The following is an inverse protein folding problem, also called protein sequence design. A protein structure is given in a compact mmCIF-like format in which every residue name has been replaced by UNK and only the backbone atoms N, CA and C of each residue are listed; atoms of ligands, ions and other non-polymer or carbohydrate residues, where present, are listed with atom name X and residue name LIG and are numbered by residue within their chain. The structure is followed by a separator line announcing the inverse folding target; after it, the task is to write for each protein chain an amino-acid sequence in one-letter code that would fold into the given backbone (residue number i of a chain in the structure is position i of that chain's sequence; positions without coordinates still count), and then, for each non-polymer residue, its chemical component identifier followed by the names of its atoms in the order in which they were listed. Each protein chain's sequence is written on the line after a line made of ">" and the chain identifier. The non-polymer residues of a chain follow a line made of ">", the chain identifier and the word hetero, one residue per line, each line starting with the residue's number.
data_IF_707867800649
#
_entry.id   IF_707867800649
#
_cell.length_a   1.000
_cell.length_b   1.000
_cell.length_c   1.000
_cell.angle_alpha   90.00
_cell.angle_beta   90.00
_cell.angle_gamma   90.00
#
_symmetry.space_group_name_H-M   'P 1'
#
loop_
_entity.id
_entity.type
_entity.pdbx_description
1 polymer ?
#
# COMPACT_ATOMS: atom_id res chain seq x y z
N UNK A 1 -9.49 47.36 42.13
CA UNK A 1 -8.79 46.58 42.81
C UNK A 1 -7.65 47.45 42.20
N UNK A 2 -7.11 48.90 42.52
CA UNK A 2 -6.38 49.77 42.45
C UNK A 2 -5.67 50.58 43.07
N UNK A 3 -6.51 50.30 44.66
CA UNK A 3 -6.21 51.22 45.55
C UNK A 3 -5.38 49.92 46.77
N UNK A 4 -5.42 48.94 46.67
CA UNK A 4 -4.92 48.34 47.57
C UNK A 4 -3.35 48.62 47.03
N UNK A 5 -3.42 47.95 45.79
CA UNK A 5 -1.56 48.06 45.31
C UNK A 5 -0.65 49.37 45.79
N UNK A 6 -1.69 50.49 45.48
CA UNK A 6 -0.70 51.47 45.80
C UNK A 6 -0.23 52.00 47.06
N UNK A 7 -1.16 51.49 48.10
CA UNK A 7 -1.06 50.88 49.57
C UNK A 7 -0.30 50.02 50.23
N UNK A 8 0.08 48.86 49.27
CA UNK A 8 0.86 47.80 50.28
C UNK A 8 2.24 47.29 48.90
N UNK A 9 2.24 47.61 47.80
CA UNK A 9 3.12 47.14 47.26
C UNK A 9 2.87 45.81 46.18
N UNK A 10 3.53 45.68 45.02
CA UNK A 10 3.06 44.33 43.93
C UNK A 10 3.98 43.22 45.28
N UNK A 11 3.25 42.17 45.63
CA UNK A 11 3.67 41.60 46.19
C UNK A 11 5.06 40.39 45.08
N UNK A 12 6.34 40.33 46.12
CA UNK A 12 7.64 39.59 45.36
C UNK A 12 6.92 39.06 44.66
N UNK A 13 7.51 38.29 43.31
CA UNK A 13 7.50 37.28 42.92
C UNK A 13 7.54 35.55 43.30
N UNK A 14 8.38 35.67 44.66
CA UNK A 14 8.28 34.70 45.43
C UNK A 14 7.12 34.12 45.84
N UNK A 15 6.62 35.35 46.55
CA UNK A 15 4.77 35.09 47.15
C UNK A 15 3.82 35.01 46.16
N UNK A 16 4.07 35.41 44.74
CA UNK A 16 2.80 34.99 43.50
C UNK A 16 3.50 33.30 43.18
N UNK A 17 4.87 33.09 43.45
CA UNK A 17 5.13 31.86 42.75
C UNK A 17 5.17 30.77 43.59
N UNK A 18 5.21 30.79 44.78
CA UNK A 18 5.49 29.88 45.95
C UNK A 18 4.66 28.64 46.12
N UNK A 19 3.20 29.05 45.71
CA UNK A 19 2.81 27.83 45.43
C UNK A 19 1.90 26.72 44.46
N UNK A 20 2.35 27.31 43.05
CA UNK A 20 2.84 26.55 42.06
C UNK A 20 4.41 25.71 41.82
N UNK A 21 5.06 26.70 42.64
CA UNK A 21 6.54 26.00 42.85
C UNK A 21 6.54 25.04 43.72
N UNK A 22 5.92 24.90 44.60
CA UNK A 22 5.83 23.79 45.83
C UNK A 22 4.81 22.33 45.31
N UNK A 23 3.92 22.93 44.35
CA UNK A 23 2.82 22.27 43.87
C UNK A 23 3.82 21.19 42.87
N UNK A 24 4.72 21.99 41.86
CA UNK A 24 5.53 21.37 41.00
C UNK A 24 6.37 20.51 41.42
N UNK A 25 7.30 21.03 42.54
CA UNK A 25 8.38 20.28 43.45
C UNK A 25 7.79 19.21 43.93
N UNK A 26 6.33 18.78 45.17
CA UNK A 26 5.95 17.71 45.54
C UNK A 26 5.43 16.60 44.10
N UNK A 27 5.28 17.37 43.05
CA UNK A 27 4.42 16.69 41.82
C UNK A 27 5.71 15.87 40.99
N UNK A 28 6.99 16.86 40.91
CA UNK A 28 8.49 16.07 40.60
C UNK A 28 8.64 14.85 41.28
N UNK A 29 8.95 15.20 42.61
CA UNK A 29 9.47 14.14 43.25
C UNK A 29 8.62 13.13 43.30
N UNK A 30 7.65 13.11 43.47
CA UNK A 30 6.73 11.82 43.42
C UNK A 30 6.79 11.18 42.13
N UNK A 31 6.94 11.89 41.01
CA UNK A 31 6.97 11.27 40.19
C UNK A 31 8.04 10.93 39.46
N UNK A 32 9.53 11.47 40.46
CA UNK A 32 10.92 10.95 40.03
C UNK A 32 11.00 9.70 40.96
N UNK A 33 10.18 9.67 42.22
CA UNK A 33 9.99 8.34 42.89
C UNK A 33 9.20 7.38 42.27
N UNK A 34 8.37 7.77 41.54
CA UNK A 34 7.27 6.86 41.11
C UNK A 34 8.17 6.17 39.76
N UNK A 35 9.00 7.14 38.74
CA UNK A 35 9.80 6.60 37.83
C UNK A 35 11.35 5.95 38.31
N UNK A 36 11.57 6.33 39.27
CA UNK A 36 13.03 5.24 39.95
C UNK A 36 12.56 3.91 40.68
N UNK A 37 11.43 3.81 41.27
CA UNK A 37 10.59 2.98 41.73
C UNK A 37 10.06 1.68 41.24
N UNK A 38 9.87 2.06 39.41
CA UNK A 38 9.23 1.14 38.50
C UNK A 38 10.55 1.14 36.91
N UNK A 39 11.82 1.52 37.87
CA UNK A 39 12.85 1.49 36.73
C UNK A 39 13.14 -0.16 36.32
N UNK A 40 12.92 -0.90 37.00
CA UNK A 40 12.93 -2.04 36.57
C UNK A 40 11.41 -2.44 35.65
N UNK A 41 10.58 -2.17 35.73
CA UNK A 41 9.38 -2.47 34.86
C UNK A 41 9.32 -1.55 33.85
N UNK A 42 9.64 -0.52 33.83
CA UNK A 42 9.93 0.22 32.64
C UNK A 42 11.18 -0.47 31.89
N UNK A 43 12.25 -0.86 32.19
CA UNK A 43 13.53 -1.43 31.30
C UNK A 43 12.63 -2.93 30.57
N UNK A 44 11.99 -3.49 31.50
CA UNK A 44 11.21 -4.97 31.45
C UNK A 44 10.38 -4.06 30.03
N UNK A 45 9.59 -3.41 30.25
CA UNK A 45 8.71 -2.58 29.45
C UNK A 45 9.45 -2.33 28.22
N UNK A 46 10.26 -1.78 27.86
CA UNK A 46 10.85 -1.36 27.09
C UNK A 46 11.91 -2.43 26.02
N UNK A 47 12.68 -3.63 26.90
CA UNK A 47 12.94 -5.02 26.61
C UNK A 47 11.75 -5.43 25.92
N UNK A 48 10.38 -5.78 26.53
CA UNK A 48 9.69 -6.44 25.87
C UNK A 48 9.01 -5.88 24.85
N UNK A 49 8.74 -4.61 24.70
CA UNK A 49 8.20 -3.59 23.48
C UNK A 49 9.45 -4.30 22.03
N UNK A 50 10.41 -3.72 22.45
CA UNK A 50 11.65 -4.23 21.58
C UNK A 50 11.35 -6.12 20.52
N UNK A 51 11.56 -6.34 21.96
CA UNK A 51 11.76 -7.91 21.31
C UNK A 51 10.44 -8.37 20.75
N UNK A 52 8.83 -7.98 21.67
CA UNK A 52 7.97 -8.03 20.48
C UNK A 52 7.84 -7.67 19.07
N UNK A 53 8.60 -6.55 19.13
CA UNK A 53 8.55 -5.73 17.96
C UNK A 53 9.47 -6.45 16.68
N UNK A 54 10.10 -7.18 17.06
CA UNK A 54 11.44 -7.70 16.50
C UNK A 54 10.86 -9.26 16.09
N UNK A 55 10.35 -9.92 16.96
CA UNK A 55 9.28 -11.26 16.75
C UNK A 55 8.49 -10.88 15.95
N UNK A 56 7.70 -9.78 15.54
CA UNK A 56 6.17 -8.86 15.13
C UNK A 56 6.83 -9.13 13.49
N UNK A 57 7.54 -8.03 13.30
CA UNK A 57 9.02 -8.18 12.10
C UNK A 57 9.14 -9.54 11.43
N UNK A 58 9.83 -10.56 12.24
CA UNK A 58 10.41 -11.45 11.44
C UNK A 58 9.51 -12.73 11.82
N UNK A 59 8.24 -12.79 12.26
CA UNK A 59 7.21 -13.88 11.59
C UNK A 59 6.36 -13.46 10.76
N UNK A 60 5.48 -11.99 10.86
CA UNK A 60 4.53 -11.70 10.01
C UNK A 60 4.83 -10.71 8.92
N UNK A 61 6.17 -10.07 8.98
CA UNK A 61 6.88 -9.56 7.53
C UNK A 61 8.04 -10.10 7.16
N UNK A 62 8.89 -10.81 7.35
CA UNK A 62 10.44 -10.95 7.12
C UNK A 62 10.25 -12.56 6.39
N UNK A 63 9.45 -13.64 7.47
CA UNK A 63 8.89 -14.91 7.13
C UNK A 63 7.97 -15.30 5.54
N UNK A 64 6.60 -14.87 5.96
CA UNK A 64 6.00 -14.84 5.14
C UNK A 64 6.54 -13.78 3.67
N UNK A 65 7.31 -12.88 3.59
CA UNK A 65 7.88 -12.47 1.76
C UNK A 65 9.06 -14.01 1.81
N UNK A 66 10.16 -13.70 2.68
CA UNK A 66 11.08 -15.03 2.31
C UNK A 66 9.73 -16.40 1.91
N UNK A 67 9.03 -16.58 2.21
CA UNK A 67 8.15 -17.55 1.54
C UNK A 67 7.74 -17.45 0.48
N UNK A 68 7.00 -16.04 0.28
CA UNK A 68 6.68 -15.70 -1.34
C UNK A 68 7.28 -16.02 -2.11
N UNK A 69 8.80 -15.31 -1.88
CA UNK A 69 10.05 -14.60 -2.84
C UNK A 69 10.38 -16.88 -2.95
N UNK A 70 10.14 -17.36 -2.37
CA UNK A 70 10.63 -19.07 -2.48
C UNK A 70 9.86 -19.54 -3.08
N UNK A 71 8.35 -19.37 -3.14
CA UNK A 71 7.50 -19.81 -4.05
C UNK A 71 7.60 -19.23 -5.19
N UNK A 72 7.66 -18.05 -6.00
CA UNK A 72 7.68 -17.43 -6.73
C UNK A 72 8.96 -17.83 -7.90
N UNK A 73 9.99 -17.51 -6.85
CA UNK A 73 11.39 -18.55 -7.53
C UNK A 73 11.97 -19.12 -8.02
N UNK A 74 11.22 -20.48 -7.55
CA UNK A 74 11.28 -22.21 -7.44
C UNK A 74 10.32 -22.81 -8.61
N UNK A 75 9.66 -22.46 -8.91
CA UNK A 75 9.19 -23.40 -9.87
C UNK A 75 7.78 -22.67 -10.72
N UNK A 76 8.26 -21.96 -11.87
CA UNK A 76 7.08 -22.06 -13.26
C UNK A 76 7.49 -22.18 -14.24
N UNK A 77 8.47 -22.48 -14.26
CA UNK A 77 9.46 -22.98 -15.68
C UNK A 77 10.41 -23.75 -15.79
N UNK A 78 10.72 -24.46 -14.64
CA UNK A 78 11.84 -24.91 -14.58
C UNK A 78 11.66 -26.75 -14.46
N UNK A 79 10.68 -26.67 -13.86
CA UNK A 79 10.25 -28.23 -13.60
C UNK A 79 9.55 -29.29 -14.58
N UNK A 80 8.18 -28.44 -14.87
CA UNK A 80 7.12 -28.94 -15.67
C UNK A 80 7.75 -29.16 -17.44
N UNK A 81 8.68 -27.89 -17.43
CA UNK A 81 9.14 -27.60 -18.96
C UNK A 81 10.15 -28.78 -18.93
N UNK A 82 11.20 -28.95 -18.48
CA UNK A 82 12.47 -30.29 -18.31
C UNK A 82 12.51 -31.48 -18.00
N UNK A 83 10.95 -31.84 -17.22
CA UNK A 83 10.64 -33.34 -17.37
C UNK A 83 9.89 -33.49 -18.55
N UNK A 84 8.74 -32.85 -18.88
CA UNK A 84 7.81 -32.92 -19.89
C UNK A 84 8.98 -33.52 -21.30
N UNK A 85 9.62 -32.13 -21.60
CA UNK A 85 10.61 -31.96 -22.38
C UNK A 85 11.33 -33.11 -23.10
N UNK A 86 12.27 -33.88 -21.99
CA UNK A 86 13.24 -34.98 -22.10
C UNK A 86 12.24 -36.06 -21.93
N UNK A 87 10.73 -36.42 -21.08
CA UNK A 87 10.11 -37.80 -21.60
C UNK A 87 9.87 -37.78 -22.61
N UNK A 88 8.96 -36.72 -23.35
CA UNK A 88 8.68 -36.40 -24.83
C UNK A 88 9.39 -37.02 -25.23
N UNK A 89 11.30 -36.33 -25.35
CA UNK A 89 11.83 -36.70 -26.30
C UNK A 89 12.29 -38.32 -26.49
N UNK A 90 12.82 -38.50 -25.09
CA UNK A 90 12.33 -40.04 -25.38
C UNK A 90 11.62 -41.15 -25.72
N UNK A 91 10.56 -41.03 -25.00
CA UNK A 91 9.17 -41.65 -25.99
C UNK A 91 8.70 -41.43 -27.38
N UNK A 92 9.40 -40.06 -27.92
CA UNK A 92 9.42 -40.19 -29.19
C UNK A 92 10.63 -40.86 -30.06
N UNK A 93 11.95 -40.74 -29.56
CA UNK A 93 12.57 -41.82 -30.06
C UNK A 93 12.66 -43.26 -29.95
N UNK A 94 11.68 -43.93 -28.88
CA UNK A 94 11.38 -44.82 -28.19
C UNK A 94 10.61 -45.38 -29.61
N UNK A 95 9.15 -44.53 -30.01
CA UNK A 95 8.04 -44.45 -31.20
C UNK A 95 8.78 -44.87 -31.99
N UNK A 96 9.77 -44.03 -32.64
CA UNK A 96 10.46 -43.97 -33.88
C UNK A 96 11.30 -45.18 -34.04
N UNK A 97 11.78 -45.83 -33.10
CA UNK A 97 12.36 -47.27 -33.40
C UNK A 97 11.54 -48.58 -33.30
N UNK A 98 10.77 -47.89 -32.93
CA UNK A 98 9.26 -49.13 -32.82
C UNK A 98 8.56 -49.31 -34.35
N UNK A 99 8.10 -47.95 -34.78
CA UNK A 99 7.85 -48.06 -36.35
C UNK A 99 8.64 -48.55 -37.40
N UNK A 100 9.47 -47.96 -36.89
CA UNK A 100 10.96 -48.28 -37.84
C UNK A 100 11.08 -50.23 -37.83
N UNK A 101 11.06 -50.93 -36.85
CA UNK A 101 11.15 -52.31 -36.62
C UNK A 101 9.75 -52.50 -37.63
N UNK A 102 8.84 -51.75 -36.91
CA UNK A 102 7.28 -52.71 -37.79
C UNK A 102 7.27 -52.47 -38.98
N UNK A 103 8.02 -51.85 -39.46
CA UNK A 103 7.91 -51.83 -41.09
C UNK A 103 9.03 -52.90 -41.49
N UNK A 104 9.61 -52.94 -41.10
CA UNK A 104 11.10 -53.62 -41.25
C UNK A 104 10.87 -54.99 -41.04
N UNK A 105 9.88 -55.49 -40.23
CA UNK A 105 9.57 -57.02 -39.33
C UNK A 105 8.29 -57.50 -40.58
N UNK A 106 7.91 -56.54 -41.52
CA UNK A 106 6.55 -56.74 -42.63
C UNK A 106 7.00 -56.71 -43.74
N UNK A 107 8.11 -57.22 -44.71
CA UNK A 107 8.42 -57.05 -46.30
C UNK A 107 7.31 -57.06 -47.20
N UNK A 108 5.71 -58.04 -46.42
CA UNK A 108 5.11 -58.22 -47.41
C UNK A 108 3.92 -56.77 -47.90
N UNK A 109 4.62 -55.88 -47.07
CA UNK A 109 3.69 -54.37 -47.70
C UNK A 109 4.48 -53.45 -48.66
N UNK A 110 5.21 -54.62 -49.22
CA UNK A 110 6.51 -54.02 -50.36
C UNK A 110 5.92 -54.52 -52.00
N UNK A 111 4.59 -54.47 -52.27
CA UNK A 111 3.72 -54.46 -53.37
C UNK A 111 3.83 -53.49 -53.49
N UNK A 112 4.26 -52.26 -53.53
CA UNK A 112 3.77 -50.96 -54.37
C UNK A 112 4.53 -49.73 -53.82
N UNK A 113 5.14 -49.46 -53.02
CA UNK A 113 6.43 -48.42 -52.86
C UNK A 113 7.63 -48.69 -52.52
N UNK A 114 7.80 -48.37 -53.21
CA UNK A 114 9.79 -48.52 -53.62
C UNK A 114 10.04 -47.18 -53.20
N UNK A 115 9.87 -46.77 -51.31
CA UNK A 115 10.77 -45.62 -51.18
C UNK A 115 11.14 -45.74 -49.84
N UNK A 116 12.40 -45.61 -49.68
CA UNK A 116 13.49 -45.11 -49.25
C UNK A 116 13.01 -45.48 -47.37
N UNK A 117 13.77 -45.64 -46.85
CA UNK A 117 13.25 -45.90 -45.30
C UNK A 117 13.49 -44.61 -44.96
N UNK A 118 13.74 -43.23 -45.37
CA UNK A 118 14.69 -42.31 -45.03
C UNK A 118 12.93 -40.72 -44.99
N UNK A 119 12.23 -41.74 -46.11
CA UNK A 119 10.61 -40.86 -46.67
C UNK A 119 9.78 -41.04 -45.45
N UNK A 120 9.73 -42.30 -45.04
CA UNK A 120 8.87 -42.58 -44.15
C UNK A 120 9.20 -42.43 -42.68
N UNK A 121 10.48 -41.96 -42.43
CA UNK A 121 11.00 -40.87 -41.17
C UNK A 121 10.34 -39.62 -41.33
N UNK A 122 10.22 -38.64 -42.39
CA UNK A 122 10.13 -37.32 -42.72
C UNK A 122 8.46 -37.16 -42.28
N UNK A 123 7.79 -39.01 -42.91
CA UNK A 123 6.20 -38.57 -43.02
C UNK A 123 5.45 -38.35 -41.37
N UNK A 124 6.23 -38.96 -41.03
CA UNK A 124 5.94 -39.81 -39.62
C UNK A 124 6.65 -38.30 -38.76
N UNK A 125 7.37 -37.40 -39.13
CA UNK A 125 7.75 -36.37 -37.96
C UNK A 125 6.63 -35.27 -38.52
N UNK A 126 6.42 -35.56 -40.03
CA UNK A 126 4.70 -34.55 -40.15
C UNK A 126 3.53 -34.68 -40.01
N UNK A 127 3.53 -36.02 -39.09
CA UNK A 127 2.30 -36.43 -38.51
C UNK A 127 1.30 -37.37 -39.16
N UNK A 128 1.49 -37.73 -40.58
CA UNK A 128 0.18 -38.15 -41.15
C UNK A 128 0.99 -40.18 -40.74
N UNK A 129 -0.23 -40.69 -40.33
CA UNK A 129 -0.16 -41.74 -39.62
C UNK A 129 -0.95 -43.02 -40.41
N UNK A 130 -1.34 -42.43 -41.94
CA UNK A 130 -2.41 -43.42 -42.11
C UNK A 130 -1.79 -44.65 -42.60
N UNK A 131 -0.69 -44.97 -43.04
CA UNK A 131 -0.34 -46.43 -43.36
C UNK A 131 -0.76 -47.02 -41.98
N UNK A 132 -0.30 -46.72 -40.89
CA UNK A 132 -0.08 -47.86 -39.74
C UNK A 132 -1.81 -47.88 -39.44
N UNK A 133 -2.78 -46.63 -39.33
CA UNK A 133 -4.24 -46.85 -39.17
C UNK A 133 -4.69 -48.17 -39.80
N UNK A 134 -4.17 -48.28 -41.06
CA UNK A 134 -4.63 -49.48 -41.95
C UNK A 134 -4.54 -50.69 -41.77
N UNK A 135 -3.17 -50.89 -41.02
CA UNK A 135 -2.78 -52.03 -40.49
C UNK A 135 -3.72 -52.12 -39.38
N UNK A 136 -3.90 -51.59 -38.22
CA UNK A 136 -4.31 -51.68 -36.99
C UNK A 136 -5.84 -52.32 -37.68
N UNK A 137 -6.86 -51.90 -38.22
CA UNK A 137 -7.70 -51.80 -38.57
C UNK A 137 -8.29 -53.19 -39.49
N UNK A 138 -7.11 -53.94 -39.93
CA UNK A 138 -7.28 -55.03 -40.17
C UNK A 138 -6.84 -56.35 -39.42
N UNK A 139 -5.58 -55.93 -38.19
CA UNK A 139 -5.56 -56.97 -37.35
C UNK A 139 -6.55 -57.12 -36.16
N UNK A 140 -7.59 -55.90 -36.12
CA UNK A 140 -8.68 -55.84 -35.53
C UNK A 140 -9.99 -56.96 -35.78
N UNK A 141 -9.86 -57.28 -36.95
CA UNK A 141 -11.05 -58.02 -37.82
C UNK A 141 -11.00 -59.48 -37.38
N UNK A 142 -10.45 -59.84 -36.57
CA UNK A 142 -9.58 -61.44 -36.07
C UNK A 142 -9.04 -61.55 -34.79
N UNK A 143 -9.83 -61.53 -33.24
CA UNK A 143 -9.01 -61.31 -32.31
C UNK A 143 -8.53 -62.35 -31.34
N UNK A 144 -9.20 -63.66 -31.96
CA UNK A 144 -8.66 -64.81 -31.37
C UNK A 144 -7.19 -65.54 -31.98
N UNK A 145 -6.63 -64.99 -33.11
CA UNK A 145 -5.10 -64.77 -33.61
C UNK A 145 -4.13 -63.96 -32.92
N UNK A 146 -4.83 -62.85 -32.66
CA UNK A 146 -3.80 -62.09 -31.81
C UNK A 146 -3.60 -61.58 -30.48
N UNK A 147 -4.05 -62.63 -29.74
CA UNK A 147 -4.09 -63.18 -28.35
C UNK A 147 -2.69 -64.09 -28.12
N UNK A 148 -3.06 -65.15 -29.50
CA UNK A 148 -1.58 -66.57 -29.44
C UNK A 148 -0.82 -65.85 -30.27
N UNK A 149 -0.32 -64.57 -30.62
CA UNK A 149 0.19 -63.86 -31.56
C UNK A 149 0.97 -62.84 -30.61
N UNK A 150 0.95 -62.82 -29.02
CA UNK A 150 1.82 -61.62 -28.37
C UNK A 150 0.51 -60.00 -28.22
N UNK A 151 -0.16 -59.93 -29.41
CA UNK A 151 -0.42 -58.73 -29.63
C UNK A 151 -1.32 -57.65 -28.17
N UNK A 152 -2.11 -58.64 -27.86
CA UNK A 152 -3.17 -58.07 -26.68
C UNK A 152 -2.08 -58.65 -25.39
N UNK A 153 -1.35 -58.77 -25.00
CA UNK A 153 -0.35 -58.54 -23.27
C UNK A 153 0.27 -57.17 -24.02
N UNK A 154 1.17 -57.05 -25.28
CA UNK A 154 1.69 -55.66 -25.51
C UNK A 154 0.09 -54.49 -25.84
N UNK A 155 -0.73 -54.79 -25.83
CA UNK A 155 -1.94 -53.56 -26.09
C UNK A 155 -1.69 -53.04 -24.54
N UNK A 156 -1.90 -54.24 -23.76
CA UNK A 156 -2.43 -54.52 -22.59
C UNK A 156 -1.22 -53.93 -21.80
N UNK A 157 -0.35 -53.75 -21.66
CA UNK A 157 1.22 -53.21 -21.53
C UNK A 157 1.04 -51.39 -21.90
N UNK A 158 0.74 -51.37 -23.01
CA UNK A 158 0.84 -50.27 -23.59
C UNK A 158 -0.14 -49.18 -22.43
N UNK A 159 -1.24 -49.90 -23.04
CA UNK A 159 -2.60 -48.89 -21.99
C UNK A 159 -1.79 -48.44 -20.42
N UNK A 160 -1.16 -50.09 -19.40
CA UNK A 160 -1.23 -49.66 -18.39
C UNK A 160 -0.09 -48.17 -18.26
N UNK A 161 1.27 -48.43 -19.13
CA UNK A 161 1.95 -47.20 -19.53
C UNK A 161 1.15 -45.74 -19.87
N UNK A 162 0.23 -46.08 -20.52
CA UNK A 162 -0.51 -44.93 -20.75
C UNK A 162 -1.22 -44.33 -19.37
N UNK A 163 -2.03 -45.30 -18.65
CA UNK A 163 -2.41 -44.91 -17.05
C UNK A 163 -1.44 -44.15 -16.39
N UNK A 164 0.13 -45.25 -16.12
CA UNK A 164 0.64 -44.38 -15.35
C UNK A 164 0.97 -42.94 -15.94
N UNK A 165 1.13 -42.52 -16.97
CA UNK A 165 1.71 -41.26 -17.36
C UNK A 165 0.55 -40.29 -17.40
N UNK A 166 -0.80 -40.70 -17.40
CA UNK A 166 -2.25 -39.71 -17.50
C UNK A 166 -2.20 -39.60 -15.65
N UNK A 167 -1.99 -40.51 -14.88
CA UNK A 167 -2.11 -40.46 -13.61
C UNK A 167 -0.82 -39.27 -12.49
N UNK A 168 0.52 -39.26 -13.25
CA UNK A 168 1.69 -38.66 -12.91
C UNK A 168 1.03 -37.06 -13.66
N UNK A 169 0.71 -36.74 -14.50
CA UNK A 169 0.16 -35.73 -15.06
C UNK A 169 -1.04 -35.19 -14.17
N UNK A 170 -1.76 -35.97 -13.92
CA UNK A 170 -2.90 -35.73 -12.66
C UNK A 170 -2.08 -35.36 -11.73
N UNK A 171 -1.10 -36.25 -10.96
CA UNK A 171 -0.41 -35.52 -9.58
C UNK A 171 0.12 -34.26 -9.59
N UNK A 172 0.84 -33.89 -11.03
CA UNK A 172 1.48 -32.95 -11.41
C UNK A 172 0.53 -31.56 -11.42
N UNK A 173 -0.76 -32.19 -11.76
CA UNK A 173 -1.64 -30.56 -11.94
C UNK A 173 -2.20 -30.64 -10.40
N UNK A 174 -2.55 -31.79 -9.45
CA UNK A 174 -3.07 -31.32 -8.21
C UNK A 174 -1.51 -30.54 -7.56
N UNK A 175 -0.21 -30.61 -7.42
CA UNK A 175 0.53 -30.46 -6.70
C UNK A 175 0.66 -28.54 -7.28
N UNK A 176 0.52 -28.38 -8.51
CA UNK A 176 0.11 -26.81 -9.21
C UNK A 176 -0.96 -26.09 -8.29
N UNK A 177 -1.85 -27.16 -8.56
CA UNK A 177 -3.43 -26.88 -7.37
C UNK A 177 -3.10 -26.07 -5.95
N UNK A 178 -2.56 -26.83 -5.14
CA UNK A 178 -1.91 -26.82 -3.73
C UNK A 178 -0.92 -26.05 -3.72
N UNK A 179 -0.11 -25.32 -4.55
CA UNK A 179 0.97 -24.56 -4.79
C UNK A 179 0.26 -23.00 -5.35
N UNK A 180 -0.52 -23.17 -6.09
CA UNK A 180 -1.22 -21.87 -6.17
C UNK A 180 -2.29 -21.27 -4.69
N UNK A 181 -3.02 -22.34 -3.99
CA UNK A 181 -3.52 -21.90 -3.09
C UNK A 181 -2.44 -21.90 -1.64
N UNK A 182 -1.46 -22.41 -1.59
CA UNK A 182 -0.37 -21.78 -1.04
C UNK A 182 -0.02 -20.39 -1.23
N UNK A 183 -0.16 -19.82 -1.76
CA UNK A 183 0.49 -18.67 -2.31
C UNK A 183 -0.49 -17.89 -2.20
N UNK A 184 -1.91 -17.89 -2.85
CA UNK A 184 -3.07 -17.37 -1.73
C UNK A 184 -3.42 -16.99 -0.04
N UNK A 185 -2.84 -18.40 0.60
CA UNK A 185 -2.71 -18.17 1.87
C UNK A 185 -1.50 -17.38 2.35
N UNK A 186 -0.61 -17.82 1.68
CA UNK A 186 0.98 -16.69 1.96
C UNK A 186 0.36 -15.16 2.04
N UNK A 187 -0.36 -14.48 1.15
CA UNK A 187 -0.78 -13.54 0.86
C UNK A 187 -1.70 -12.66 2.09
N UNK A 188 -2.72 -13.85 2.15
CA UNK A 188 -3.87 -13.79 3.24
C UNK A 188 -3.18 -13.51 4.62
N UNK A 189 -1.64 -14.20 5.10
CA UNK A 189 -1.23 -14.52 6.23
C UNK A 189 -0.32 -13.26 6.46
N UNK A 190 0.03 -12.28 4.84
CA UNK A 190 0.69 -11.07 5.33
C UNK A 190 0.06 -9.98 5.38
N UNK A 191 -1.08 -10.19 5.01
CA UNK A 191 -1.99 -9.11 5.45
C UNK A 191 -2.18 -8.16 6.62
N UNK A 192 -2.73 -8.78 7.66
CA UNK A 192 -2.47 -8.68 9.50
C UNK A 192 -1.27 -7.54 9.62
N UNK A 193 -0.28 -8.27 9.20
CA UNK A 193 1.31 -7.03 9.00
C UNK A 193 1.88 -6.05 8.51
N UNK A 194 0.98 -6.15 7.35
CA UNK A 194 0.90 -4.71 5.70
C UNK A 194 -0.32 -3.53 7.24
N UNK A 195 -1.38 -4.01 7.87
CA UNK A 195 -2.29 -3.67 8.17
C UNK A 195 -1.52 -3.07 9.73
N UNK A 196 -1.24 -3.67 10.37
CA UNK A 196 -0.48 -3.30 11.53
C UNK A 196 1.14 -2.63 11.69
N UNK A 197 1.62 -2.29 10.36
CA UNK A 197 2.86 -1.64 10.25
C UNK A 197 1.97 -0.34 9.82
N UNK A 198 1.68 -0.23 9.13
CA UNK A 198 0.49 1.15 8.68
C UNK A 198 -0.16 1.74 9.51
N UNK A 199 -0.51 1.40 10.15
CA UNK A 199 -1.92 1.68 11.79
C UNK A 199 -0.63 2.18 12.23
N UNK A 200 0.71 1.03 12.94
CA UNK A 200 1.67 1.94 13.80
C UNK A 200 2.59 2.84 13.25
N UNK A 201 2.61 3.60 11.80
CA UNK A 201 3.21 4.15 11.09
C UNK A 201 2.51 5.51 11.37
N UNK A 202 0.99 5.32 10.99
CA UNK A 202 0.02 6.26 10.85
C UNK A 202 0.04 6.83 12.40
N UNK A 203 -0.09 6.29 13.47
CA UNK A 203 -0.07 6.55 14.52
C UNK A 203 0.94 7.11 14.96
N UNK A 204 2.33 6.84 14.83
CA UNK A 204 3.41 7.38 14.91
C UNK A 204 3.81 8.95 14.26
N UNK A 205 3.19 8.91 12.96
CA UNK A 205 3.36 10.26 12.38
C UNK A 205 2.02 11.31 12.70
N UNK A 206 0.63 10.83 13.53
CA UNK A 206 -0.11 11.70 14.16
C UNK A 206 0.63 12.24 15.64
N UNK A 207 1.47 11.57 16.08
CA UNK A 207 2.34 12.22 17.21
C UNK A 207 2.70 13.50 17.11
N UNK A 208 3.61 13.03 15.95
CA UNK A 208 4.72 14.02 15.57
C UNK A 208 4.29 15.55 15.08
N UNK A 209 2.98 14.93 14.15
CA UNK A 209 2.16 16.13 13.40
C UNK A 209 1.33 16.90 13.83
N UNK A 210 0.93 16.42 15.33
CA UNK A 210 0.21 17.14 16.23
C UNK A 210 0.63 18.70 16.60
N UNK A 211 2.14 18.81 16.45
CA UNK A 211 2.79 20.00 16.52
C UNK A 211 2.36 20.86 15.47
N UNK A 212 1.95 20.38 14.54
CA UNK A 212 2.00 21.04 13.00
C UNK A 212 0.34 21.63 13.45
N UNK A 213 -0.51 21.15 13.92
CA UNK A 213 -2.18 21.17 13.97
C UNK A 213 -2.40 22.61 14.49
N UNK A 214 -1.84 22.33 15.90
CA UNK A 214 -1.10 23.62 17.46
C UNK A 214 -1.10 25.01 16.34
N UNK A 215 -0.02 24.52 15.62
CA UNK A 215 0.63 25.85 15.15
C UNK A 215 -0.46 26.10 14.05
N UNK A 216 -1.29 26.04 12.95
CA UNK A 216 -2.20 26.18 12.28
C UNK A 216 -3.46 26.48 13.35
N UNK A 217 -3.32 25.92 14.53
CA UNK A 217 -5.00 26.80 14.85
C UNK A 217 -4.63 27.98 15.65
N UNK A 218 -2.98 28.18 16.23
CA UNK A 218 -2.80 29.65 16.80
C UNK A 218 -2.89 30.62 15.64
N UNK A 219 -2.42 30.42 14.29
CA UNK A 219 -2.34 31.14 13.10
C UNK A 219 -3.94 31.49 12.75
N UNK A 220 -4.92 30.64 12.44
CA UNK A 220 -6.19 31.15 12.43
C UNK A 220 -7.01 31.72 13.89
N UNK A 221 -6.67 31.49 14.94
CA UNK A 221 -6.82 32.53 16.04
C UNK A 221 -6.80 33.81 15.59
N UNK A 222 -5.16 34.28 15.70
CA UNK A 222 -4.68 35.66 15.24
C UNK A 222 -5.43 36.39 14.09
N UNK A 223 -5.63 35.78 13.32
CA UNK A 223 -6.66 36.01 11.58
C UNK A 223 -7.67 36.13 12.23
N UNK A 224 -8.49 35.72 13.11
CA UNK A 224 -9.84 35.66 13.52
C UNK A 224 -9.83 36.85 14.57
N UNK A 225 -9.22 37.40 15.13
CA UNK A 225 -9.13 38.16 16.62
C UNK A 225 -8.85 39.51 15.53
N UNK A 226 -7.75 39.86 14.29
CA UNK A 226 -7.22 40.59 13.80
C UNK A 226 -8.50 41.19 12.82
N UNK A 227 -9.40 39.91 11.89
CA UNK A 227 -10.62 40.64 11.25
C UNK A 227 -11.86 41.14 12.23
N UNK A 228 -11.85 40.17 13.85
CA UNK A 228 -12.98 41.32 14.50
C UNK A 228 -11.99 42.54 15.06
N UNK A 229 -11.22 42.70 15.25
CA UNK A 229 -10.66 44.40 15.62
C UNK A 229 -11.10 45.02 14.26
N UNK A 230 -10.73 44.91 13.09
CA UNK A 230 -11.21 46.10 11.98
C UNK A 230 -12.78 45.88 12.02
N UNK A 231 -13.41 44.71 12.07
CA UNK A 231 -15.02 44.55 12.48
C UNK A 231 -15.27 45.81 13.32
N UNK A 232 -15.00 45.61 14.59
CA UNK A 232 -14.96 46.48 15.42
C UNK A 232 -14.74 47.63 15.44
N UNK A 233 -14.01 48.12 15.21
CA UNK A 233 -13.52 49.79 14.46
C UNK A 233 -14.54 50.16 13.65
N UNK A 234 -14.79 49.75 12.43
CA UNK A 234 -15.84 50.23 11.44
C UNK A 234 -17.11 50.01 11.83
N UNK A 235 -17.60 49.25 13.17
CA UNK A 235 -18.95 49.00 13.67
C UNK A 235 -19.40 50.40 14.61
N UNK A 236 -18.19 50.59 15.62
CA UNK A 236 -18.18 52.00 16.18
C UNK A 236 -17.26 52.95 15.97
N UNK A 237 -17.05 53.16 14.65
CA UNK A 237 -16.64 54.54 14.18
C UNK A 237 -18.07 55.32 14.11
N UNK A 238 -17.78 56.89 14.25
CA UNK A 238 -18.60 57.98 13.28
C UNK A 238 -18.67 57.80 12.10
N UNK A 239 -19.80 57.88 11.82
CA UNK A 239 -19.72 57.91 10.29
C UNK A 239 -20.28 59.01 9.84
N UNK A 240 -19.31 59.67 9.12
CA UNK A 240 -19.51 61.30 8.83
C UNK A 240 -20.71 61.26 7.13
N UNK A 241 -21.37 62.60 7.37
CA UNK A 241 -22.46 62.31 6.41
C UNK A 241 -22.30 62.33 5.38
N UNK A 242 -21.43 61.99 4.71
CA UNK A 242 -20.67 61.37 3.31
C UNK A 242 -20.30 59.96 3.48
N UNK A 243 -21.08 58.73 4.51
CA UNK A 243 -21.19 57.86 4.61
C UNK A 243 -19.17 57.15 4.68
N UNK A 244 -18.81 57.80 5.16
CA UNK A 244 -17.17 57.59 5.05
C UNK A 244 -16.71 57.89 6.82
N UNK A 245 -15.87 56.50 6.99
CA UNK A 245 -14.59 56.80 8.39
C UNK A 245 -14.34 57.86 8.99
N UNK A 246 -14.59 58.36 10.09
CA UNK A 246 -13.87 59.13 10.82
C UNK A 246 -12.20 59.10 10.54
N UNK A 247 -11.78 59.90 9.91
CA UNK A 247 -10.21 59.96 9.61
C UNK A 247 -9.10 59.59 10.28
N UNK A 248 -9.62 59.98 11.80
CA UNK A 248 -8.86 58.85 13.21
C UNK A 248 -8.99 57.48 13.04
N UNK A 249 -10.44 57.06 12.40
CA UNK A 249 -10.27 55.57 12.86
C UNK A 249 -9.88 54.75 11.37
N UNK A 250 -9.91 55.32 10.44
CA UNK A 250 -9.12 55.34 9.07
C UNK A 250 -8.02 55.01 9.43
N UNK A 251 -7.25 56.03 10.02
CA UNK A 251 -5.87 55.54 10.00
C UNK A 251 -5.75 54.54 11.27
N UNK A 252 -6.52 53.95 12.08
CA UNK A 252 -6.54 52.71 13.27
C UNK A 252 -6.75 51.72 11.91
N UNK A 253 -7.72 51.46 10.88
CA UNK A 253 -8.05 50.12 10.23
C UNK A 253 -7.06 49.94 9.16
N UNK A 254 -5.95 51.00 8.68
CA UNK A 254 -5.02 50.93 8.20
C UNK A 254 -3.99 50.23 8.62
N UNK A 255 -3.62 50.67 9.97
CA UNK A 255 -2.65 49.79 11.10
C UNK A 255 -3.10 48.47 11.00
N UNK A 256 -4.26 48.12 11.40
CA UNK A 256 -4.54 46.96 11.49
C UNK A 256 -4.69 45.96 10.49
N UNK A 257 -4.67 46.87 9.35
CA UNK A 257 -4.97 45.52 7.70
C UNK A 257 -3.52 44.96 7.75
N UNK A 258 -2.74 46.89 7.61
CA UNK A 258 -1.13 46.05 7.56
C UNK A 258 -0.41 45.23 8.70
N UNK A 259 -0.90 44.86 10.02
CA UNK A 259 -0.92 44.04 11.26
C UNK A 259 -1.61 42.39 10.27
N UNK A 260 -2.36 42.57 10.01
CA UNK A 260 -2.92 41.55 9.31
C UNK A 260 -2.70 40.49 8.31
N UNK A 261 -1.68 41.39 6.77
CA UNK A 261 -1.00 41.34 6.12
C UNK A 261 0.36 40.95 6.44
N UNK A 262 1.20 41.30 7.27
CA UNK A 262 2.44 40.59 7.93
C UNK A 262 1.76 39.01 8.73
N UNK A 263 0.77 38.83 9.45
CA UNK A 263 1.04 37.58 9.84
C UNK A 263 0.01 36.63 8.91
N UNK A 264 -0.15 36.88 7.60
CA UNK A 264 -0.67 36.33 6.69
C UNK A 264 0.96 35.61 5.85
N UNK A 265 1.66 36.69 5.50
CA UNK A 265 3.06 36.55 4.77
C UNK A 265 3.62 35.20 5.17
N UNK A 266 3.74 35.01 6.70
CA UNK A 266 4.37 33.98 7.64
C UNK A 266 3.67 32.71 7.33
N UNK A 267 2.53 32.76 6.54
CA UNK A 267 1.65 31.15 6.26
C UNK A 267 2.50 30.90 4.83
N UNK A 268 2.93 29.83 4.82
CA UNK A 268 3.21 28.67 3.46
C UNK A 268 2.12 28.76 2.51
N UNK A 269 1.55 29.52 1.65
CA UNK A 269 0.14 29.73 0.58
C UNK A 269 0.63 30.61 -0.18
N UNK A 270 1.33 30.62 -0.74
CA UNK A 270 1.27 32.33 -2.17
C UNK A 270 0.21 32.29 -2.67
N UNK A 271 -0.63 31.22 -3.08
CA UNK A 271 -1.93 32.01 -3.79
C UNK A 271 -2.91 32.51 -2.33
N UNK A 272 -2.66 32.27 -1.52
CA UNK A 272 -3.33 32.92 -0.49
C UNK A 272 -3.58 34.32 -0.27
N UNK A 273 -1.97 34.44 -0.49
CA UNK A 273 -1.99 35.85 0.24
C UNK A 273 -2.17 36.97 -0.96
N UNK A 274 -2.32 36.98 -2.16
CA UNK A 274 -2.24 38.16 -3.20
C UNK A 274 -4.00 37.93 -3.07
N UNK A 275 -4.68 37.26 -3.29
CA UNK A 275 -6.13 37.24 -3.05
C UNK A 275 -6.67 38.27 -1.68
N UNK A 276 -5.81 37.57 -0.22
CA UNK A 276 -5.80 38.03 0.47
C UNK A 276 -5.57 39.34 0.57
N UNK A 277 -4.38 40.24 -0.03
CA UNK A 277 -3.79 41.04 -0.39
C UNK A 277 -5.21 42.52 -1.22
N UNK A 278 -5.73 42.04 -1.88
CA UNK A 278 -6.58 42.28 -2.63
C UNK A 278 -7.97 42.60 -2.11
N UNK A 279 -8.18 41.84 -1.03
CA UNK A 279 -8.91 41.77 -0.38
C UNK A 279 -8.89 43.20 0.92
N UNK A 280 -7.80 43.20 1.64
CA UNK A 280 -7.61 44.04 1.99
C UNK A 280 -7.25 45.58 1.51
N UNK A 281 -7.28 45.32 0.23
CA UNK A 281 -6.92 46.97 -0.47
C UNK A 281 -8.28 47.46 -1.00
N UNK A 282 -9.46 46.17 -1.11
CA UNK A 282 -11.09 46.56 -1.10
C UNK A 282 -11.06 47.26 0.59
N UNK A 283 -10.86 46.67 1.49
CA UNK A 283 -11.09 47.22 2.75
C UNK A 283 -10.71 48.41 3.41
N UNK A 284 -9.79 48.73 2.40
CA UNK A 284 -8.95 50.44 3.18
C UNK A 284 -9.51 51.09 2.13
N UNK A 285 -10.55 50.76 0.73
CA UNK A 285 -11.04 52.14 0.40
C UNK A 285 -11.77 52.82 0.71
N UNK A 286 -12.29 53.72 1.65
CA UNK A 286 -12.82 54.62 2.34
C UNK A 286 -14.08 55.16 1.80
N UNK A 287 -13.58 55.00 0.24
CA UNK A 287 -14.68 55.67 -0.69
C UNK A 287 -16.28 54.86 -0.88
N UNK A 288 -15.44 53.55 -0.65
CA UNK A 288 -16.97 52.65 -0.96
C UNK A 288 -17.85 52.76 0.38
N UNK A 289 -17.66 53.52 1.17
CA UNK A 289 -19.21 53.25 2.31
C UNK A 289 -18.68 52.26 3.50
N UNK A 290 -19.01 52.55 4.72
CA UNK A 290 -19.04 51.48 5.60
C UNK A 290 -19.95 50.08 5.13
N UNK A 291 -20.94 50.02 4.67
CA UNK A 291 -21.67 48.81 4.36
C UNK A 291 -21.08 47.93 3.05
N UNK A 292 -19.82 48.31 2.37
CA UNK A 292 -18.94 47.49 1.50
C UNK A 292 -17.82 47.03 2.39
N UNK A 293 -17.47 47.89 2.94
CA UNK A 293 -16.49 47.49 3.90
C UNK A 293 -16.79 46.35 5.00
N UNK A 294 -17.67 46.32 5.29
CA UNK A 294 -18.24 44.91 6.02
C UNK A 294 -19.07 43.71 5.30
N UNK A 295 -19.05 43.67 4.16
CA UNK A 295 -19.34 42.79 3.20
C UNK A 295 -18.44 42.02 3.27
N UNK A 296 -17.04 42.90 2.92
CA UNK A 296 -15.68 42.68 2.23
C UNK A 296 -14.80 41.66 3.57
N UNK A 297 -15.59 41.97 4.97
CA UNK A 297 -15.11 41.51 6.27
C UNK A 297 -15.70 39.43 6.35
N UNK A 298 -17.10 40.13 5.52
CA UNK A 298 -17.86 38.77 6.08
C UNK A 298 -17.56 37.69 4.71
N UNK A 299 -16.65 38.42 3.92
CA UNK A 299 -15.92 37.57 2.36
C UNK A 299 -15.01 36.81 2.89
N UNK A 300 -14.10 37.96 4.07
CA UNK A 300 -12.86 36.95 3.77
C UNK A 300 -13.03 36.22 5.16
N UNK A 301 -13.81 36.39 6.32
CA UNK A 301 -14.12 35.62 7.18
C UNK A 301 -14.50 34.19 6.65
N UNK A 302 -15.49 34.26 5.41
CA UNK A 302 -16.09 32.94 4.77
C UNK A 302 -14.60 32.11 4.03
N UNK A 303 -14.02 33.17 3.28
CA UNK A 303 -12.68 32.12 2.50
C UNK A 303 -11.69 31.73 3.15
N UNK A 304 -11.30 32.37 4.04
CA UNK A 304 -9.82 32.38 5.10
C UNK A 304 -10.08 31.90 6.16
N UNK A 305 -11.32 31.17 7.13
CA UNK A 305 -11.67 30.73 8.66
C UNK A 305 -12.65 29.74 8.08
N UNK A 306 -12.90 29.16 7.45
CA UNK A 306 -13.33 27.66 6.94
C UNK A 306 -12.35 26.70 7.64
#
# INVERSE_FOLDING_TARGET
>A
MSLFIRRHGRPSRIVRYWLPVSAALLSGSASMRFLTNRREEIIQSIVNIGSTTIDFWGNWVVHPIRKLIGTIRHDEKSEIAIMSKNSLLADRASLERMVVDFVRDRPDLHQGVVADTTAIVNSVKEGDLTPVLKAYERDLRSPFVGTVRGDLIRALLIQIQKTKVDVEIAISGIDALLKSQELVFGFVGLTPGILVSFATMRWLGSLLGSRRGLRKGKQRHELKRGLRNVARILTSSEVLSNGTVAYKDSGQLICEAEALLQHVKIIPGSMQYEEFREDIQDLLNVQNGVDKQLRVIERMRWAYLQ
#
